data_IF_266231573205
#
_entry.id   IF_266231573205
#
_cell.length_a   1.000
_cell.length_b   1.000
_cell.length_c   1.000
_cell.angle_alpha   90.00
_cell.angle_beta   90.00
_cell.angle_gamma   90.00
#
_symmetry.space_group_name_H-M   'P 1'
#
loop_
_entity.id
_entity.type
_entity.pdbx_description
1 polymer ?
#
# COMPACT_ATOMS: atom_id res chain seq x y z
N UNK A 1 -21.50 -15.95 8.01
CA UNK A 1 -20.98 -15.47 6.48
C UNK A 1 -19.44 -15.97 6.68
N UNK A 2 -18.57 -16.95 5.78
CA UNK A 2 -17.11 -17.16 5.66
C UNK A 2 -16.30 -16.15 4.67
N UNK A 3 -15.27 -16.01 4.73
CA UNK A 3 -14.42 -14.85 4.31
C UNK A 3 -13.31 -15.89 3.88
N UNK A 4 -13.16 -16.46 2.35
CA UNK A 4 -11.86 -16.57 1.59
C UNK A 4 -11.00 -16.13 1.20
N UNK A 5 -9.41 -15.77 1.51
CA UNK A 5 -8.54 -15.21 1.33
C UNK A 5 -7.90 -15.67 -0.42
N UNK A 6 -8.24 -15.63 -1.37
CA UNK A 6 -8.16 -16.08 -2.77
C UNK A 6 -6.58 -15.81 -3.29
N UNK A 7 -6.24 -14.24 -2.53
CA UNK A 7 -4.32 -13.94 -3.22
C UNK A 7 -3.93 -12.98 -2.30
N UNK A 8 -2.54 -13.18 -2.26
CA UNK A 8 -2.22 -12.04 -1.78
C UNK A 8 -1.01 -11.43 -1.99
N UNK A 9 -0.76 -10.42 -2.63
CA UNK A 9 0.79 -9.94 -3.94
C UNK A 9 0.85 -8.15 -3.22
N UNK A 10 2.39 -8.12 -3.51
CA UNK A 10 2.46 -7.20 -3.58
C UNK A 10 2.30 -6.14 -4.99
N UNK A 11 2.12 -5.10 -4.40
CA UNK A 11 1.61 -3.99 -5.96
C UNK A 11 2.96 -3.16 -5.77
N UNK A 12 3.52 -3.13 -7.09
CA UNK A 12 5.20 -2.22 -6.86
C UNK A 12 3.69 -1.24 -8.30
N UNK A 13 5.08 0.12 -8.11
CA UNK A 13 4.60 1.17 -9.18
C UNK A 13 4.98 0.34 -10.51
N UNK A 14 4.18 1.03 -11.32
CA UNK A 14 4.26 0.65 -12.97
C UNK A 14 5.63 0.82 -13.55
N UNK A 15 6.34 2.33 -13.06
CA UNK A 15 7.52 2.42 -13.15
C UNK A 15 8.68 2.34 -12.04
N UNK A 16 9.79 1.83 -12.74
CA UNK A 16 10.95 2.48 -11.39
C UNK A 16 11.17 3.71 -11.14
N UNK A 17 11.29 3.37 -10.10
CA UNK A 17 11.54 5.50 -9.33
C UNK A 17 12.63 5.67 -10.35
N UNK A 18 13.12 7.09 -10.78
CA UNK A 18 14.33 7.67 -10.90
C UNK A 18 15.39 7.39 -9.83
N UNK A 19 16.80 7.18 -10.29
CA UNK A 19 18.02 7.50 -9.61
C UNK A 19 17.86 8.02 -7.95
N UNK A 20 17.66 9.56 -8.81
CA UNK A 20 17.83 10.31 -8.00
C UNK A 20 16.89 10.78 -6.55
N UNK A 21 15.33 10.09 -7.30
CA UNK A 21 14.40 9.92 -5.97
C UNK A 21 14.20 9.22 -5.22
N UNK A 22 15.22 7.83 -5.69
CA UNK A 22 14.97 6.33 -4.49
C UNK A 22 16.09 7.15 -3.46
N UNK A 23 16.79 8.16 -3.69
CA UNK A 23 18.06 8.38 -2.09
C UNK A 23 17.64 9.36 -1.07
N UNK A 24 16.18 10.06 -1.78
CA UNK A 24 15.71 11.00 -0.69
C UNK A 24 15.36 10.08 0.88
N UNK A 25 16.04 10.53 1.40
CA UNK A 25 15.43 10.11 2.84
C UNK A 25 14.13 11.31 3.01
N UNK A 26 12.65 10.52 3.28
CA UNK A 26 11.78 10.94 3.54
C UNK A 26 11.37 11.62 5.20
N UNK A 27 11.88 12.69 5.12
CA UNK A 27 12.08 13.47 6.59
C UNK A 27 10.28 13.63 7.14
N UNK A 28 10.34 12.50 8.07
CA UNK A 28 8.76 12.83 8.82
C UNK A 28 8.56 13.95 9.68
N UNK A 29 7.49 15.01 9.00
CA UNK A 29 7.24 16.22 9.77
C UNK A 29 6.90 15.86 11.18
N UNK A 30 7.26 16.85 12.51
CA UNK A 30 6.95 16.86 13.94
C UNK A 30 5.51 16.21 13.78
N UNK A 31 4.37 16.49 13.53
CA UNK A 31 3.23 16.02 13.58
C UNK A 31 3.15 14.41 13.28
N UNK A 32 3.89 14.40 12.30
CA UNK A 32 3.85 12.65 11.93
C UNK A 32 4.28 11.59 12.82
N UNK A 33 5.48 12.34 13.38
CA UNK A 33 6.05 11.53 14.72
C UNK A 33 5.36 11.40 16.02
N UNK A 34 4.33 12.85 16.53
CA UNK A 34 3.54 12.43 17.62
C UNK A 34 2.22 11.54 16.95
N UNK A 35 1.99 10.98 15.61
CA UNK A 35 0.93 10.54 15.04
C UNK A 35 1.42 8.79 16.09
N UNK A 36 0.26 8.04 16.17
CA UNK A 36 1.13 6.99 16.67
C UNK A 36 0.76 5.96 15.04
N UNK A 37 1.92 5.27 15.85
CA UNK A 37 2.46 3.86 14.34
C UNK A 37 1.49 2.75 14.48
N UNK A 38 -0.13 3.31 14.25
CA UNK A 38 -0.84 1.87 13.74
C UNK A 38 -1.87 2.35 12.41
N UNK A 39 -2.09 1.28 11.93
CA UNK A 39 -2.91 1.13 10.40
C UNK A 39 -4.29 1.38 11.06
N UNK A 40 -4.77 2.62 10.41
CA UNK A 40 -5.96 3.17 10.37
C UNK A 40 -6.57 2.04 9.29
N UNK A 41 -7.73 1.55 10.18
CA UNK A 41 -8.80 0.15 8.72
C UNK A 41 -9.95 1.11 8.31
N UNK A 42 -9.62 0.96 6.88
CA UNK A 42 -10.64 1.42 6.61
C UNK A 42 -11.80 0.71 5.60
N UNK A 43 -12.94 0.73 5.66
CA UNK A 43 -13.75 -0.32 4.52
C UNK A 43 -14.93 0.38 3.73
N UNK A 44 -15.10 0.01 2.63
CA UNK A 44 -15.81 0.62 1.88
C UNK A 44 -16.44 -0.62 0.96
N UNK A 45 -18.09 -0.11 0.99
CA UNK A 45 -19.05 -1.44 0.39
C UNK A 45 -20.25 -0.74 -0.47
N UNK A 46 -19.37 -1.13 -1.49
CA UNK A 46 -20.42 -1.23 -2.93
C UNK A 46 -21.73 -1.69 -2.90
N UNK A 47 -22.56 -1.07 -3.03
CA UNK A 47 -24.39 -1.58 -3.39
C UNK A 47 -24.05 -2.50 -4.63
N UNK A 48 -23.53 -2.83 -5.54
CA UNK A 48 -23.34 -3.06 -6.71
C UNK A 48 -23.39 -4.70 -6.94
N UNK A 49 -24.06 -5.76 -6.45
CA UNK A 49 -23.03 -7.22 -6.87
C UNK A 49 -22.41 -7.34 -7.98
N UNK A 50 -21.09 -7.40 -8.04
CA UNK A 50 -20.56 -7.83 -9.62
C UNK A 50 -20.85 -9.49 -9.64
N UNK A 51 -21.30 -9.85 -10.72
CA UNK A 51 -21.39 -10.97 -11.02
C UNK A 51 -19.72 -11.48 -11.30
N UNK A 52 -19.48 -12.59 -11.00
CA UNK A 52 -18.23 -13.11 -10.79
C UNK A 52 -17.24 -12.63 -11.53
N UNK A 53 -17.24 -12.43 -13.69
CA UNK A 53 -16.58 -12.11 -14.46
C UNK A 53 -16.14 -10.55 -14.74
N UNK A 54 -17.43 -9.90 -13.87
CA UNK A 54 -17.21 -8.67 -13.70
C UNK A 54 -15.97 -8.36 -12.71
N UNK A 55 -16.28 -9.27 -11.35
CA UNK A 55 -15.45 -9.24 -10.23
C UNK A 55 -13.33 -9.40 -10.39
N UNK A 56 -13.63 -10.27 -11.11
CA UNK A 56 -12.42 -10.85 -11.80
C UNK A 56 -11.79 -9.36 -13.08
N UNK A 57 -12.13 -8.92 -13.81
CA UNK A 57 -12.42 -7.65 -14.62
C UNK A 57 -11.96 -6.73 -14.12
N UNK A 58 -12.79 -6.19 -12.69
CA UNK A 58 -13.09 -5.16 -12.26
C UNK A 58 -11.48 -5.27 -10.48
N UNK A 59 -11.48 -6.33 -10.68
CA UNK A 59 -10.09 -6.59 -9.85
C UNK A 59 -9.05 -6.25 -10.33
N UNK A 60 -8.27 -6.77 -11.99
CA UNK A 60 -7.31 -6.47 -12.66
C UNK A 60 -7.30 -5.19 -12.88
N UNK A 61 -8.64 -3.99 -13.30
CA UNK A 61 -8.66 -2.41 -13.39
C UNK A 61 -8.33 -2.17 -12.04
N UNK A 62 -8.16 -2.23 -10.84
CA UNK A 62 -7.92 -1.91 -9.68
C UNK A 62 -6.30 -2.51 -9.42
N UNK A 63 -6.25 -3.91 -9.49
CA UNK A 63 -4.52 -3.88 -9.57
C UNK A 63 -3.59 -2.60 -10.40
N UNK A 64 -4.41 -2.55 -11.69
CA UNK A 64 -4.15 -1.75 -12.80
C UNK A 64 -3.84 -0.15 -12.40
N UNK A 65 -4.74 0.70 -11.57
CA UNK A 65 -4.50 1.70 -11.32
C UNK A 65 -4.21 1.93 -9.35
N UNK A 66 -3.91 0.81 -9.24
CA UNK A 66 -2.94 0.97 -7.13
C UNK A 66 -1.59 1.12 -8.38
N UNK A 67 -0.92 -0.04 -9.15
CA UNK A 67 0.24 0.12 -9.76
C UNK A 67 0.78 1.86 -9.95
N UNK A 68 -0.69 2.38 -10.82
CA UNK A 68 -0.25 3.69 -11.75
C UNK A 68 0.20 5.05 -10.52
N UNK A 69 -1.02 4.46 -8.83
CA UNK A 69 -1.51 5.72 -8.37
C UNK A 69 0.32 5.89 -7.64
N UNK A 70 0.83 4.56 -7.38
CA UNK A 70 2.10 4.41 -6.66
C UNK A 70 3.01 5.08 -7.22
N UNK A 71 2.75 5.58 -8.45
CA UNK A 71 4.48 6.27 -9.46
C UNK A 71 4.28 7.85 -8.80
N UNK A 72 3.09 8.10 -8.76
CA UNK A 72 2.73 9.88 -7.92
C UNK A 72 2.69 9.80 -6.66
N UNK A 73 1.87 8.36 -5.72
CA UNK A 73 2.50 7.92 -4.46
C UNK A 73 3.34 7.14 -3.70
N UNK A 74 4.56 7.28 -3.97
CA UNK A 74 5.50 6.64 -3.63
C UNK A 74 5.41 6.38 -1.77
N UNK A 75 4.85 5.23 -1.32
CA UNK A 75 4.40 4.99 0.10
C UNK A 75 5.74 5.61 1.01
N UNK A 76 5.17 6.49 1.75
CA UNK A 76 5.95 6.93 2.60
C UNK A 76 6.14 6.26 4.20
N UNK A 77 7.06 5.63 3.74
CA UNK A 77 7.54 4.72 4.98
C UNK A 77 6.50 3.05 5.22
N UNK A 78 7.76 2.44 4.78
CA UNK A 78 7.31 0.99 5.85
C UNK A 78 7.62 0.51 6.76
N UNK A 79 7.08 0.79 8.01
CA UNK A 79 7.95 0.44 9.66
C UNK A 79 8.46 -0.82 9.48
N UNK A 80 7.78 -1.97 8.85
CA UNK A 80 8.26 -3.48 9.10
C UNK A 80 9.62 -3.79 8.67
N UNK A 81 10.47 -2.51 7.44
CA UNK A 81 11.53 -3.07 6.88
C UNK A 81 13.00 -2.34 8.48
N UNK A 82 12.07 -1.35 9.18
CA UNK A 82 12.82 -0.85 9.97
C UNK A 82 13.38 -1.03 11.27
N UNK A 83 12.60 -2.34 11.84
CA UNK A 83 12.59 -2.90 13.26
C UNK A 83 13.85 -4.17 13.38
N UNK A 84 14.57 -3.87 11.89
CA UNK A 84 15.76 -4.84 12.62
C UNK A 84 16.76 -3.72 12.96
N UNK A 85 16.39 -3.15 13.33
CA UNK A 85 18.02 -2.15 14.41
C UNK A 85 17.99 -2.75 16.04
N UNK A 86 18.71 -3.66 15.82
CA UNK A 86 19.40 -4.49 17.33
C UNK A 86 19.13 -4.26 18.34
N UNK A 87 18.60 -4.91 18.92
CA UNK A 87 18.37 -4.52 20.13
C UNK A 87 20.04 -4.86 20.73
N UNK A 88 20.51 -4.62 21.78
CA UNK A 88 21.59 -4.49 22.22
C UNK A 88 21.51 -4.17 23.52
N UNK A 89 21.34 -5.43 24.28
CA UNK A 89 21.51 -5.21 25.56
C UNK A 89 22.88 -4.92 25.92
#
# INVERSE_FOLDING_TARGET
MEVEILSRKLIAPSSPRPLHLQKSPISLSFSEQLAPSFYVPRIFNSSTQPKLIKSMAMLTLMKKEACSCKNHFPNKHNPFLSTRRQIHI
#
